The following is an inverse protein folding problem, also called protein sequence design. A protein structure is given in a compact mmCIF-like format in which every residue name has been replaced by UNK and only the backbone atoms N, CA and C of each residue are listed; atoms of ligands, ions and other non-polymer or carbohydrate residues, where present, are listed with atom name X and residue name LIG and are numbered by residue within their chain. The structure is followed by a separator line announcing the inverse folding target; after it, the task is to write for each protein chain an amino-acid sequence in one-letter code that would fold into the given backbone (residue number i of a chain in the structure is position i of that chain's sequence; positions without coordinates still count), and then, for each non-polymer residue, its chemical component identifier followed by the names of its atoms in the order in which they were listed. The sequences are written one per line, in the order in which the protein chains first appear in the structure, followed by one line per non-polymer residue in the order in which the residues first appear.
data_IF_702923431196
#
_entry.id   IF_702923431196
#
_cell.length_a   1.000
_cell.length_b   1.000
_cell.length_c   1.000
_cell.angle_alpha   90.00
_cell.angle_beta   90.00
_cell.angle_gamma   90.00
#
_symmetry.space_group_name_H-M   'P 1'
#
loop_
_entity.id
_entity.type
_entity.pdbx_description
1 polymer ?
#
# COMPACT_ATOMS: atom_id res chain seq x y z
N UNK A 1 37.49 5.29 -13.26
CA UNK A 1 37.03 4.39 -14.03
C UNK A 1 35.91 4.69 -14.42
N UNK A 2 35.47 4.40 -15.56
CA UNK A 2 34.08 5.03 -16.46
C UNK A 2 33.83 3.43 -16.17
N UNK A 3 32.49 3.75 -15.57
CA UNK A 3 31.64 2.69 -15.57
C UNK A 3 29.97 3.44 -16.09
N UNK A 4 29.11 2.10 -16.74
CA UNK A 4 28.05 2.66 -17.28
C UNK A 4 26.81 1.65 -16.48
N UNK A 5 26.06 3.16 -16.30
CA UNK A 5 25.04 2.50 -15.23
C UNK A 5 23.52 3.49 -15.43
N UNK A 6 22.41 2.78 -15.31
CA UNK A 6 21.41 3.58 -15.57
C UNK A 6 20.43 4.57 -14.31
N UNK A 7 19.54 5.42 -13.98
CA UNK A 7 19.93 6.61 -13.25
C UNK A 7 18.29 6.91 -13.74
N UNK A 8 17.22 6.97 -12.63
CA UNK A 8 16.14 7.52 -12.75
C UNK A 8 16.46 8.93 -12.78
N UNK A 9 15.93 10.14 -14.23
CA UNK A 9 15.82 11.23 -14.48
C UNK A 9 14.12 11.84 -14.30
N UNK A 10 14.16 12.85 -13.57
CA UNK A 10 12.95 13.80 -14.25
C UNK A 10 12.80 14.36 -15.41
N UNK A 11 11.49 14.05 -16.08
CA UNK A 11 11.56 14.01 -18.29
C UNK A 11 10.57 15.47 -17.96
N UNK A 12 11.25 15.94 -18.64
CA UNK A 12 9.87 17.30 -19.52
C UNK A 12 9.36 17.03 -20.60
N UNK A 13 8.34 16.74 -20.83
CA UNK A 13 7.46 16.03 -21.90
C UNK A 13 7.51 17.11 -22.92
N UNK A 14 7.12 18.73 -21.95
CA UNK A 14 6.93 19.77 -23.17
C UNK A 14 8.41 19.81 -24.34
N UNK A 15 9.44 19.57 -23.16
CA UNK A 15 11.01 19.90 -23.84
C UNK A 15 11.98 18.76 -24.48
N UNK A 16 10.77 17.70 -24.08
CA UNK A 16 11.47 15.96 -24.42
C UNK A 16 12.94 15.76 -24.00
N UNK A 17 13.07 16.58 -23.04
CA UNK A 17 14.39 16.25 -22.24
C UNK A 17 14.65 16.17 -21.11
N UNK A 18 15.66 15.37 -20.23
CA UNK A 18 15.85 15.36 -19.01
C UNK A 18 16.09 16.88 -18.17
N UNK A 19 15.59 16.40 -17.30
CA UNK A 19 15.92 17.65 -16.19
C UNK A 19 16.92 17.68 -15.01
N UNK A 20 17.66 18.29 -14.76
CA UNK A 20 18.79 18.63 -13.43
C UNK A 20 17.57 18.88 -12.34
N UNK A 21 18.52 18.56 -11.11
CA UNK A 21 18.20 18.44 -10.05
C UNK A 21 18.02 20.28 -9.95
N UNK A 22 18.82 20.86 -9.84
CA UNK A 22 18.63 22.47 -10.25
C UNK A 22 17.29 23.17 -11.04
N UNK A 23 17.49 22.53 -12.15
CA UNK A 23 15.84 23.15 -12.83
C UNK A 23 14.55 22.45 -12.23
N UNK A 24 14.81 21.41 -11.43
CA UNK A 24 13.38 20.95 -10.58
C UNK A 24 13.30 21.94 -9.34
N UNK A 25 13.93 22.38 -8.77
CA UNK A 25 14.37 22.98 -7.48
C UNK A 25 13.33 24.29 -7.85
N UNK A 26 13.82 25.23 -8.57
CA UNK A 26 13.05 26.38 -9.33
C UNK A 26 11.54 26.15 -9.36
N UNK A 27 10.76 25.01 -9.60
CA UNK A 27 9.74 24.71 -10.47
C UNK A 27 8.38 24.01 -9.29
N UNK A 28 9.35 24.28 -8.06
CA UNK A 28 8.13 23.71 -7.07
C UNK A 28 7.04 24.44 -6.56
N UNK A 29 6.18 24.17 -6.23
CA UNK A 29 4.73 25.05 -6.00
C UNK A 29 3.81 24.31 -5.63
N UNK A 30 2.98 24.79 -4.27
CA UNK A 30 1.86 23.67 -3.64
C UNK A 30 0.72 23.40 -4.99
N UNK A 31 0.22 22.20 -4.72
CA UNK A 31 -0.56 21.82 -5.71
C UNK A 31 -1.91 20.64 -4.74
N UNK A 32 -2.77 21.00 -5.05
CA UNK A 32 -3.87 20.09 -4.28
C UNK A 32 -4.37 19.36 -5.82
N UNK A 33 -4.14 17.89 -5.26
CA UNK A 33 -3.82 16.77 -5.91
C UNK A 33 -5.07 15.62 -5.21
N UNK A 34 -5.58 15.07 -6.21
CA UNK A 34 -6.50 13.92 -5.43
C UNK A 34 -5.71 12.97 -5.24
N UNK A 35 -5.64 12.42 -3.92
CA UNK A 35 -4.79 10.59 -3.61
C UNK A 35 -5.82 9.84 -3.25
N UNK A 36 -5.56 8.87 -3.74
CA UNK A 36 -6.12 7.87 -3.42
C UNK A 36 -5.75 6.27 -3.40
N UNK A 37 -6.99 5.62 -2.00
CA UNK A 37 -6.34 4.28 -1.37
C UNK A 37 -6.91 3.38 -2.23
N UNK A 38 -6.02 2.07 -2.22
CA UNK A 38 -5.55 1.08 -3.14
C UNK A 38 -5.83 0.03 -2.44
N UNK A 39 -6.58 -1.33 -2.86
CA UNK A 39 -6.85 -2.26 -2.57
C UNK A 39 -6.11 -3.02 -3.05
N UNK A 40 -5.20 -4.15 -2.55
CA UNK A 40 -4.40 -4.84 -2.87
C UNK A 40 -4.98 -5.88 -2.50
N UNK A 41 -5.72 -7.16 -3.22
CA UNK A 41 -5.82 -8.37 -2.88
C UNK A 41 -4.84 -9.46 -2.37
N UNK A 42 -5.23 -10.13 -0.99
CA UNK A 42 -3.98 -11.15 -0.68
C UNK A 42 -4.66 -12.48 -0.97
N UNK A 43 -3.30 -13.46 -1.18
CA UNK A 43 -4.16 -14.81 -1.47
C UNK A 43 -4.17 -15.22 -0.43
N UNK A 44 -5.11 -16.46 -0.28
CA UNK A 44 -5.87 -17.00 0.62
C UNK A 44 -5.29 -17.84 1.64
N UNK A 45 -5.55 -18.10 2.64
CA UNK A 45 -4.82 -19.00 3.85
C UNK A 45 -3.17 -18.56 3.94
N UNK A 46 -2.78 -17.51 4.11
CA UNK A 46 -2.12 -17.58 3.81
C UNK A 46 -2.09 -17.09 5.70
N UNK A 47 -0.73 -17.00 5.98
CA UNK A 47 -0.63 -16.56 7.93
C UNK A 47 0.62 -15.56 7.90
N UNK A 48 -0.40 -14.54 9.29
CA UNK A 48 0.31 -13.24 9.68
C UNK A 48 -0.08 -13.33 10.87
N UNK A 49 1.44 -13.63 11.68
CA UNK A 49 1.04 -14.27 13.21
C UNK A 49 -0.01 -15.17 13.50
N UNK A 50 -0.73 -14.93 14.12
CA UNK A 50 -1.91 -15.60 14.34
C UNK A 50 -3.82 -15.13 13.64
N UNK A 51 -3.27 -14.39 12.40
CA UNK A 51 -4.13 -14.09 11.16
C UNK A 51 -4.05 -14.87 10.25
N UNK A 52 -4.85 -15.72 9.83
CA UNK A 52 -5.23 -16.22 8.28
C UNK A 52 -6.11 -15.66 7.51
N UNK A 53 -4.82 -14.94 6.60
CA UNK A 53 -6.13 -14.47 5.70
C UNK A 53 -7.14 -15.18 4.28
N UNK A 54 -8.24 -14.62 3.95
CA UNK A 54 -9.53 -15.37 3.37
C UNK A 54 -9.07 -14.42 2.01
N UNK A 55 -10.57 -15.00 0.92
CA UNK A 55 -11.01 -14.07 0.03
C UNK A 55 -11.12 -12.78 -0.25
N UNK A 56 -11.31 -12.16 0.75
CA UNK A 56 -12.26 -10.93 1.42
C UNK A 56 -10.62 -9.63 1.93
N UNK A 57 -9.23 -10.34 2.16
CA UNK A 57 -8.82 -9.74 2.77
C UNK A 57 -7.54 -8.72 1.53
N UNK A 58 -7.17 -8.03 2.38
CA UNK A 58 -6.66 -6.75 1.04
C UNK A 58 -5.20 -5.81 2.01
N UNK A 59 -4.11 -5.37 1.34
CA UNK A 59 -3.24 -5.06 2.19
C UNK A 59 -3.68 -3.80 1.15
N UNK A 60 -3.99 -2.42 2.02
CA UNK A 60 -3.75 -1.07 1.70
C UNK A 60 -2.67 -0.38 1.63
N UNK A 61 -2.41 0.22 0.31
CA UNK A 61 -1.37 1.59 -0.43
C UNK A 61 -2.09 2.58 -0.24
N UNK A 62 -1.71 3.71 -0.27
CA UNK A 62 -2.05 5.21 -0.74
C UNK A 62 -1.28 5.53 -1.24
N UNK A 63 -1.53 6.35 -2.33
CA UNK A 63 -0.75 7.37 -3.32
C UNK A 63 -1.19 8.43 -4.38
N UNK A 64 -0.67 9.08 -3.89
CA UNK A 64 -0.82 11.06 -4.63
C UNK A 64 -0.36 10.20 -6.47
N UNK A 65 -0.05 9.50 -6.88
CA UNK A 65 0.22 9.43 -7.78
C UNK A 65 -0.56 7.99 -9.09
N UNK A 66 -1.47 8.27 -9.00
CA UNK A 66 -2.28 6.97 -9.24
C UNK A 66 -2.38 6.09 -10.89
N UNK A 67 -1.38 7.04 -11.41
CA UNK A 67 -1.54 7.32 -12.81
C UNK A 67 -0.03 5.74 -13.18
N UNK A 68 0.85 5.79 -12.05
CA UNK A 68 2.07 4.69 -11.97
C UNK A 68 1.50 3.32 -11.62
N UNK A 69 0.10 3.05 -10.97
CA UNK A 69 -0.63 1.74 -10.64
C UNK A 69 -0.43 0.98 -12.00
N UNK A 70 -0.57 1.08 -13.00
CA UNK A 70 -0.58 0.16 -14.34
C UNK A 70 1.50 -0.34 -13.94
N UNK A 71 1.80 0.10 -13.74
CA UNK A 71 3.68 -0.20 -13.68
C UNK A 71 3.79 -0.96 -12.19
N UNK A 72 2.73 -1.17 -11.53
CA UNK A 72 2.97 -1.78 -10.16
C UNK A 72 3.32 -3.35 -10.42
N UNK A 73 4.72 -3.47 -9.85
CA UNK A 73 5.15 -4.87 -9.12
C UNK A 73 5.76 -5.31 -8.24
N UNK A 74 5.42 -4.52 -7.22
CA UNK A 74 5.94 -4.68 -5.47
C UNK A 74 4.70 -3.71 -4.69
N UNK A 75 4.97 -4.31 -3.55
CA UNK A 75 4.59 -3.64 -2.35
C UNK A 75 6.07 -3.41 -1.38
N UNK A 76 5.69 -2.19 -1.23
CA UNK A 76 7.46 -1.65 0.16
C UNK A 76 6.67 -1.48 1.70
N UNK A 77 7.13 -2.51 2.43
CA UNK A 77 7.00 -2.24 4.33
C UNK A 77 7.96 -1.84 4.59
N UNK A 78 8.02 -0.94 5.94
CA UNK A 78 9.11 -1.11 6.80
C UNK A 78 9.14 -1.86 8.08
N UNK A 79 10.39 -2.78 7.86
CA UNK A 79 10.23 -3.97 8.47
C UNK A 79 10.02 -3.76 10.35
N UNK A 80 10.39 -2.37 10.59
CA UNK A 80 9.90 -1.93 12.03
C UNK A 80 8.54 -1.09 12.47
N UNK A 81 7.90 -1.09 11.44
CA UNK A 81 6.32 -0.50 11.77
C UNK A 81 5.62 -1.57 12.10
N UNK A 82 4.76 -1.48 13.03
CA UNK A 82 3.71 -2.17 13.28
C UNK A 82 2.64 -2.22 12.61
N UNK A 83 1.79 -3.01 12.14
CA UNK A 83 0.43 -3.56 11.46
C UNK A 83 -0.29 -3.57 11.90
N UNK A 84 -1.22 -3.48 11.74
CA UNK A 84 -2.71 -4.10 12.56
C UNK A 84 -3.43 -4.89 10.68
N UNK A 85 -4.57 -5.86 11.33
CA UNK A 85 -5.56 -6.28 10.59
C UNK A 85 -6.92 -5.53 10.88
N UNK A 86 -7.32 -4.93 10.47
CA UNK A 86 -9.12 -4.06 10.55
C UNK A 86 -9.94 -5.14 9.65
N UNK A 87 -10.94 -5.29 11.01
CA UNK A 87 -12.22 -5.60 10.05
C UNK A 87 -13.31 -4.90 9.69
N UNK A 88 -13.66 -4.63 8.12
CA UNK A 88 -14.75 -3.79 7.81
C UNK A 88 -16.36 -4.59 7.43
N UNK A 89 -16.97 -4.05 8.12
CA UNK A 89 -18.15 -4.50 7.80
C UNK A 89 -18.97 -3.83 7.50
N UNK A 90 -19.27 -4.09 6.36
CA UNK A 90 -20.78 -3.71 5.19
C UNK A 90 -21.65 -3.65 5.35
N UNK A 91 -22.96 -3.09 5.66
CA UNK A 91 -24.37 -3.49 5.63
C UNK A 91 -24.96 -2.40 6.49
N UNK A 92 -26.34 -2.35 5.67
CA UNK A 92 -27.75 -1.44 6.13
C UNK A 92 -28.43 -2.33 7.22
N UNK A 93 -28.28 -1.57 8.43
CA UNK A 93 -29.33 -2.51 9.41
C UNK A 93 -28.66 -1.85 10.88
N UNK A 94 -29.12 -1.99 11.59
CA UNK A 94 -29.01 -2.14 13.17
C UNK A 94 -27.43 -3.22 13.42
N UNK A 95 -26.54 -2.60 14.62
CA UNK A 95 -25.26 -3.42 14.80
C UNK A 95 -25.87 -4.55 15.24
N UNK A 96 -26.73 -5.53 15.26
CA UNK A 96 -27.46 -6.61 16.03
C UNK A 96 -28.00 -7.60 15.02
N UNK A 97 -28.28 -7.16 13.69
CA UNK A 97 -28.70 -7.74 12.69
C UNK A 97 -27.79 -7.60 11.22
N UNK A 98 -26.59 -6.68 11.42
CA UNK A 98 -25.31 -6.73 10.28
C UNK A 98 -25.24 -8.85 10.55
N UNK A 99 -25.43 -9.11 8.97
CA UNK A 99 -25.39 -10.15 8.43
C UNK A 99 -23.83 -10.04 8.49
N UNK A 100 -23.21 -11.07 9.42
CA UNK A 100 -21.59 -11.21 9.04
C UNK A 100 -20.70 -11.87 8.01
N UNK A 101 -21.69 -11.57 7.09
CA UNK A 101 -21.38 -12.35 5.26
C UNK A 101 -20.95 -10.79 4.65
N UNK A 102 -20.58 -10.17 5.14
CA UNK A 102 -19.87 -9.32 4.08
C UNK A 102 -19.03 -8.26 4.57
N UNK A 103 -17.71 -8.89 4.75
CA UNK A 103 -17.05 -8.07 5.37
C UNK A 103 -15.38 -8.06 4.69
N UNK A 104 -14.42 -7.16 5.01
CA UNK A 104 -13.30 -7.09 4.31
C UNK A 104 -12.50 -6.69 4.65
N UNK A 105 -10.87 -7.69 5.23
CA UNK A 105 -9.92 -7.22 5.87
C UNK A 105 -8.88 -6.35 5.31
N UNK A 106 -8.47 -5.70 6.17
CA UNK A 106 -7.42 -4.19 5.85
C UNK A 106 -6.06 -4.40 6.43
N UNK A 107 -4.83 -4.29 6.11
CA UNK A 107 -3.74 -4.51 6.67
C UNK A 107 -3.06 -3.05 6.50
N UNK A 108 -2.88 -2.84 7.77
CA UNK A 108 -2.49 -1.21 7.39
C UNK A 108 -1.28 -0.73 8.80
N UNK A 109 -0.40 0.04 8.64
CA UNK A 109 0.26 0.63 9.49
C UNK A 109 -1.14 0.82 10.77
N UNK A 110 -0.32 0.53 11.98
CA UNK A 110 -1.59 0.75 13.51
C UNK A 110 -1.51 2.21 13.66
N UNK A 111 -0.54 3.15 13.35
CA UNK A 111 -0.11 4.53 13.34
C UNK A 111 -1.34 5.57 12.19
N UNK A 112 -1.72 4.72 11.22
CA UNK A 112 -2.78 5.26 10.24
C UNK A 112 -4.02 4.83 10.59
N UNK A 113 -4.13 3.91 11.40
CA UNK A 113 -5.25 3.62 12.03
C UNK A 113 -6.10 4.46 13.06
N UNK A 114 -4.79 5.02 13.72
CA UNK A 114 -5.29 6.27 14.87
C UNK A 114 -5.82 7.51 14.40
N UNK A 115 -5.44 7.60 12.84
CA UNK A 115 -6.46 8.95 12.35
C UNK A 115 -7.40 8.94 11.62
N UNK A 116 -8.00 7.77 11.27
CA UNK A 116 -9.20 7.13 10.80
C UNK A 116 -10.17 8.33 11.96
N UNK A 117 -10.83 9.51 11.65
CA UNK A 117 -11.58 9.76 12.90
C UNK A 117 -12.82 8.81 12.76
N UNK A 118 -12.83 8.25 14.26
CA UNK A 118 -13.59 7.52 14.10
C UNK A 118 -14.59 7.52 15.62
N UNK A 119 -15.58 7.07 15.84
CA UNK A 119 -16.61 7.25 16.88
C UNK A 119 -16.42 6.45 17.61
N UNK A 120 -15.38 6.12 19.09
CA UNK A 120 -15.75 5.43 19.14
C UNK A 120 -16.86 4.53 20.34
N UNK A 121 -17.17 3.55 19.94
CA UNK A 121 -18.11 2.51 21.24
C UNK A 121 -17.59 1.25 21.65
N UNK A 122 -17.05 1.13 22.44
CA UNK A 122 -16.44 -0.57 22.75
C UNK A 122 -15.65 -1.48 22.15
N UNK A 123 -14.02 0.13 21.58
CA UNK A 123 -13.60 -0.83 21.12
C UNK A 123 -13.87 -1.07 19.47
N UNK A 124 -14.98 -0.81 18.64
CA UNK A 124 -15.60 -0.79 17.73
C UNK A 124 -16.07 0.48 17.14
N UNK A 125 -15.24 0.75 16.04
CA UNK A 125 -14.77 2.25 14.80
C UNK A 125 -15.98 2.43 13.44
N UNK A 126 -16.83 3.73 13.68
CA UNK A 126 -17.54 3.86 12.61
C UNK A 126 -16.98 5.35 11.86
N UNK A 127 -16.77 4.56 10.86
CA UNK A 127 -17.06 5.80 9.39
C UNK A 127 -18.32 5.39 8.48
N UNK A 128 -19.27 6.90 8.60
CA UNK A 128 -20.57 6.46 7.80
C UNK A 128 -20.99 5.44 8.30
N UNK A 129 -21.42 4.39 7.10
CA UNK A 129 -22.18 3.09 7.16
C UNK A 129 -21.42 2.14 7.57
N UNK A 130 -19.78 2.35 7.34
CA UNK A 130 -19.06 1.16 7.60
C UNK A 130 -18.27 1.10 9.36
N UNK A 131 -18.39 -0.25 9.71
CA UNK A 131 -18.03 -0.71 11.10
C UNK A 131 -16.63 -1.18 10.93
N UNK A 132 -15.45 -0.91 11.46
CA UNK A 132 -14.26 -1.20 11.92
C UNK A 132 -13.81 -2.06 13.12
N UNK A 133 -13.51 -3.31 13.24
CA UNK A 133 -13.21 -3.93 14.44
C UNK A 133 -11.74 -3.75 14.24
N UNK A 134 -10.99 -3.04 15.23
CA UNK A 134 -9.32 -3.20 15.53
C UNK A 134 -9.01 -4.00 16.65
N UNK A 135 -9.43 -5.77 16.86
CA UNK A 135 -9.36 -6.41 17.59
C UNK A 135 -8.02 -7.34 16.96
N UNK A 136 -7.77 -7.87 15.69
CA UNK A 136 -6.76 -7.95 15.14
C UNK A 136 -5.23 -7.74 15.66
N UNK A 137 -4.60 -8.48 16.47
CA UNK A 137 -3.43 -8.21 16.67
C UNK A 137 -2.06 -7.76 15.82
N UNK A 138 -1.28 -7.10 16.68
CA UNK A 138 -0.22 -6.20 15.94
C UNK A 138 0.68 -7.39 15.85
N UNK A 139 1.24 -6.91 14.42
CA UNK A 139 2.91 -7.30 13.94
C UNK A 139 3.35 -7.02 13.17
N UNK A 140 4.63 -7.54 13.30
CA UNK A 140 5.90 -6.08 12.32
C UNK A 140 5.74 -6.37 11.20
N UNK A 141 6.02 -5.59 10.89
CA UNK A 141 6.49 -5.40 8.76
C UNK A 141 7.55 -6.86 8.81
N UNK A 142 7.78 -7.13 8.95
CA UNK A 142 9.07 -8.45 8.84
C UNK A 142 8.31 -9.54 8.90
N UNK A 143 6.96 -10.08 9.31
CA UNK A 143 6.01 -11.19 9.23
C UNK A 143 5.17 -11.13 7.85
N UNK A 144 5.26 -9.44 7.23
CA UNK A 144 4.56 -9.20 5.82
C UNK A 144 5.03 -9.77 4.66
N UNK A 145 6.58 -10.24 5.16
CA UNK A 145 7.84 -10.41 3.97
C UNK A 145 7.48 -12.20 3.87
N UNK A 146 6.70 -12.82 3.99
CA UNK A 146 5.97 -14.14 5.03
C UNK A 146 5.39 -14.73 3.83
N UNK A 147 4.49 -13.50 3.04
CA UNK A 147 3.18 -13.61 2.45
C UNK A 147 4.01 -14.00 0.97
N UNK A 148 3.13 -14.53 0.01
CA UNK A 148 3.42 -15.56 -1.02
C UNK A 148 3.36 -14.27 -2.03
N UNK A 149 2.30 -13.95 -2.39
CA UNK A 149 1.97 -12.82 -3.43
C UNK A 149 0.63 -12.19 -3.13
N UNK A 150 0.33 -10.99 -3.37
CA UNK A 150 -0.62 -10.42 -4.35
C UNK A 150 -1.27 -10.84 -5.58
N UNK A 151 -2.18 -10.31 -5.69
CA UNK A 151 -3.54 -10.49 -7.12
C UNK A 151 -3.05 -9.02 -7.60
N UNK A 152 -2.88 -9.18 -9.13
CA UNK A 152 -2.02 -7.11 -9.74
C UNK A 152 -3.69 -6.89 -9.73
N UNK A 153 -3.25 -5.56 -9.74
CA UNK A 153 -4.60 -5.07 -10.22
C UNK A 153 -5.15 -4.61 -11.45
N UNK A 154 -3.66 -5.13 -12.56
CA UNK A 154 -3.78 -4.92 -13.85
C UNK A 154 -2.66 -6.41 -14.00
N UNK A 155 -3.30 -7.03 -15.48
CA UNK A 155 -2.71 -8.19 -16.00
C UNK A 155 -1.85 -7.95 -16.91
N UNK A 156 -0.64 -7.99 -16.73
CA UNK A 156 0.77 -7.52 -17.60
C UNK A 156 1.19 -9.12 -17.78
N UNK A 157 1.29 -10.02 -18.98
CA UNK A 157 1.60 -10.98 -18.96
C UNK A 157 3.15 -11.31 -19.14
N UNK A 158 3.75 -10.37 -19.01
CA UNK A 158 5.63 -9.97 -19.01
C UNK A 158 5.74 -10.57 -17.23
N UNK A 159 4.69 -10.00 -16.80
CA UNK A 159 5.26 -10.08 -14.54
C UNK A 159 4.53 -10.86 -14.68
N UNK A 160 3.24 -11.62 -15.00
CA UNK A 160 2.60 -12.44 -14.13
C UNK A 160 3.46 -13.92 -14.23
N UNK A 161 4.57 -13.79 -14.95
CA UNK A 161 5.33 -15.56 -14.98
C UNK A 161 6.48 -14.81 -14.08
N UNK A 162 6.71 -13.80 -13.52
CA UNK A 162 8.03 -13.26 -12.52
C UNK A 162 8.05 -14.02 -11.63
N UNK A 163 9.33 -14.18 -10.98
CA UNK A 163 9.55 -14.80 -10.00
C UNK A 163 9.18 -13.55 -8.40
N UNK A 164 10.02 -12.53 -8.96
CA UNK A 164 10.19 -11.13 -8.38
C UNK A 164 8.97 -10.37 -8.34
N UNK A 165 7.88 -10.37 -9.14
CA UNK A 165 6.61 -10.17 -9.30
C UNK A 165 5.30 -10.03 -8.20
N UNK A 166 4.91 -8.78 -8.10
CA UNK A 166 3.74 -8.92 -6.86
C UNK A 166 4.09 -9.36 -5.49
N UNK A 167 4.98 -9.17 -4.99
CA UNK A 167 5.50 -9.65 -3.62
C UNK A 167 5.67 -8.24 -2.68
N UNK A 168 5.66 -8.48 -1.21
CA UNK A 168 6.03 -7.33 -0.36
C UNK A 168 7.58 -7.43 -0.56
N UNK A 169 8.16 -6.44 -0.20
CA UNK A 169 9.49 -5.96 -0.11
C UNK A 169 9.92 -5.02 0.71
N UNK A 170 10.61 -5.37 2.08
CA UNK A 170 11.51 -4.27 2.39
C UNK A 170 11.67 -3.87 1.94
N UNK A 171 11.65 -2.05 2.47
CA UNK A 171 12.29 -0.57 2.16
C UNK A 171 11.96 0.25 3.77
N UNK A 172 13.34 1.03 4.22
CA UNK A 172 13.29 1.71 5.04
C UNK A 172 13.01 3.18 4.45
N UNK A 173 12.47 3.39 3.44
CA UNK A 173 11.81 4.74 3.01
C UNK A 173 10.43 4.24 3.54
N UNK A 174 9.97 3.82 3.76
CA UNK A 174 8.40 3.46 3.98
C UNK A 174 7.99 4.09 5.64
N UNK A 175 7.53 5.40 5.53
CA UNK A 175 6.69 5.62 6.34
C UNK A 175 5.28 5.38 6.85
N UNK A 176 4.96 5.56 7.77
CA UNK A 176 3.65 5.49 8.88
C UNK A 176 3.26 6.53 9.20
N UNK A 177 3.67 7.83 9.09
CA UNK A 177 3.60 9.02 9.76
C UNK A 177 2.48 9.43 8.34
N UNK A 178 2.74 9.02 6.99
CA UNK A 178 1.60 9.87 5.77
C UNK A 178 1.48 8.69 5.10
N UNK A 179 -0.29 8.61 5.11
CA UNK A 179 -0.30 7.57 4.41
C UNK A 179 -0.49 5.97 5.41
N UNK A 180 -0.74 5.06 4.72
CA UNK A 180 -1.17 3.11 5.23
C UNK A 180 -0.04 2.96 5.52
N UNK A 181 1.15 3.31 5.55
CA UNK A 181 2.19 2.78 6.01
C UNK A 181 2.80 1.28 5.04
N UNK A 182 2.14 1.65 3.82
CA UNK A 182 2.58 0.47 2.47
C UNK A 182 2.27 1.52 1.31
N UNK A 183 3.36 1.16 0.73
CA UNK A 183 4.04 1.88 -0.15
C UNK A 183 4.03 1.11 -1.64
N UNK A 184 3.26 1.25 -2.74
CA UNK A 184 2.86 0.61 -3.98
C UNK A 184 4.41 1.12 -4.95
N UNK A 185 5.24 0.14 -5.41
CA UNK A 185 6.18 0.35 -6.12
C UNK A 185 6.25 -0.10 -7.56
N UNK A 186 6.49 0.66 -8.30
CA UNK A 186 6.66 0.82 -9.91
C UNK A 186 8.10 1.33 -10.56
N UNK A 187 9.30 0.48 -10.49
CA UNK A 187 10.60 0.39 -10.55
C UNK A 187 11.25 1.59 -11.30
N UNK A 188 10.38 1.84 -12.60
CA UNK A 188 10.83 2.65 -13.32
C UNK A 188 10.26 4.22 -12.94
N UNK A 189 9.82 4.65 -11.93
CA UNK A 189 8.92 5.81 -11.76
C UNK A 189 9.38 6.73 -10.94
N UNK A 190 10.51 6.11 -10.31
CA UNK A 190 11.18 6.64 -8.91
C UNK A 190 12.41 6.27 -8.57
N UNK A 191 12.98 7.00 -7.83
CA UNK A 191 14.49 6.96 -7.49
C UNK A 191 14.58 5.82 -6.37
N UNK A 192 13.31 5.56 -5.58
CA UNK A 192 13.60 4.89 -4.40
C UNK A 192 12.75 3.42 -5.23
N UNK A 193 12.19 3.25 -5.67
CA UNK A 193 11.33 2.60 -6.65
C UNK A 193 12.40 1.30 -7.60
N UNK A 194 13.27 2.18 -8.46
CA UNK A 194 14.25 2.09 -8.70
C UNK A 194 15.52 1.48 -8.02
N UNK A 195 16.25 1.66 -6.98
CA UNK A 195 16.50 0.92 -6.11
C UNK A 195 16.15 -0.22 -5.62
N UNK A 196 14.83 0.22 -5.04
CA UNK A 196 14.37 -0.87 -4.50
C UNK A 196 14.64 -2.44 -5.48
N UNK A 197 14.03 -2.02 -6.71
CA UNK A 197 14.26 -2.61 -7.80
C UNK A 197 15.47 -3.34 -8.28
N UNK A 198 16.83 -2.89 -7.83
CA UNK A 198 18.06 -3.53 -8.10
C UNK A 198 18.42 -4.57 -7.07
#
# INVERSE_FOLDING_TARGET
FLQEDFKVVPWCTRCATGLSSHELAQGYKETTDRSVYVKFKLESNQKIGDFTTDDKTYILAWTTTPWTLPGNVGLAVNLNTEYIVMKRVTGAGRISELNILDHEYYIVAEAWSARIPLERNGGRVFRGTALYDTKFRNFKGSDLLSMSRYQPLFRIPKFENSNTSYKIYSADFVSAEDGTGVVHTAVMYGEDDYNLGK
#
